data_IF_068939863798
#
_entry.id   IF_068939863798
#
_cell.length_a   1.000
_cell.length_b   1.000
_cell.length_c   1.000
_cell.angle_alpha   90.00
_cell.angle_beta   90.00
_cell.angle_gamma   90.00
#
_symmetry.space_group_name_H-M   'P 1'
#
loop_
_entity.id
_entity.type
_entity.pdbx_description
1 polymer ?
#
# COMPACT_ATOMS: atom_id res chain seq x y z
N UNK A 1 1.30 24.72 -15.96
CA UNK A 1 1.16 23.14 -16.37
C UNK A 1 0.43 22.40 -15.42
N UNK A 2 -0.25 21.28 -15.98
CA UNK A 2 -0.86 20.11 -15.34
C UNK A 2 0.01 19.86 -14.31
N UNK A 3 -1.56 19.19 -13.26
CA UNK A 3 -0.73 18.63 -11.77
C UNK A 3 0.23 17.64 -12.39
N UNK A 4 -0.16 16.89 -13.59
CA UNK A 4 0.84 15.66 -13.74
C UNK A 4 1.96 16.16 -14.52
N UNK A 5 1.95 16.92 -15.21
CA UNK A 5 3.04 17.44 -16.03
C UNK A 5 4.11 18.18 -14.55
N UNK A 6 3.87 18.49 -13.70
CA UNK A 6 4.42 18.89 -12.34
C UNK A 6 5.09 18.18 -12.18
N UNK A 7 4.72 16.62 -11.69
CA UNK A 7 4.93 15.38 -11.45
C UNK A 7 6.03 15.18 -12.04
N UNK A 8 5.68 14.91 -13.76
CA UNK A 8 6.40 14.09 -14.39
C UNK A 8 8.21 15.68 -14.86
N UNK A 9 8.03 16.58 -14.31
CA UNK A 9 8.82 17.64 -14.80
C UNK A 9 9.85 17.36 -13.19
N UNK A 10 9.04 16.93 -12.28
CA UNK A 10 9.74 16.63 -11.30
C UNK A 10 10.40 15.66 -11.13
N UNK A 11 10.01 14.53 -11.64
CA UNK A 11 10.49 13.02 -11.46
C UNK A 11 11.59 13.08 -12.89
N UNK A 12 11.60 14.06 -13.56
CA UNK A 12 12.47 14.41 -14.92
C UNK A 12 13.86 15.20 -14.17
N UNK A 13 13.81 15.67 -13.10
CA UNK A 13 14.66 16.81 -12.47
C UNK A 13 14.46 18.05 -12.99
N UNK A 14 13.68 18.27 -13.79
CA UNK A 14 13.36 19.59 -14.27
C UNK A 14 12.55 21.12 -13.23
N UNK A 15 12.69 21.92 -13.55
CA UNK A 15 11.91 22.54 -12.85
C UNK A 15 10.21 23.05 -12.77
N UNK A 16 9.38 22.33 -12.30
CA UNK A 16 8.49 22.80 -12.05
C UNK A 16 7.46 24.43 -12.02
N UNK A 17 6.85 24.74 -12.41
CA UNK A 17 6.05 25.95 -12.37
C UNK A 17 5.84 26.31 -10.83
N UNK A 18 4.96 25.35 -10.04
CA UNK A 18 5.46 25.29 -8.70
C UNK A 18 5.93 24.33 -7.93
N UNK A 19 6.19 24.31 -6.81
CA UNK A 19 6.41 23.17 -5.53
C UNK A 19 5.47 22.17 -6.10
N UNK A 20 5.51 20.69 -6.35
CA UNK A 20 4.29 19.51 -6.39
C UNK A 20 4.45 19.69 -4.59
N UNK A 21 2.90 18.99 -5.00
CA UNK A 21 2.48 18.38 -3.53
C UNK A 21 1.10 17.53 -3.64
N UNK A 22 1.41 16.63 -2.58
CA UNK A 22 0.13 15.59 -2.50
C UNK A 22 -0.57 15.85 -1.15
N UNK A 23 -1.57 14.77 -1.19
CA UNK A 23 -2.09 14.71 -0.13
C UNK A 23 -2.25 13.63 0.93
N UNK A 24 -2.85 13.79 2.02
CA UNK A 24 -2.66 12.34 2.54
C UNK A 24 -3.26 12.64 3.81
N UNK A 25 -4.80 12.17 4.05
CA UNK A 25 -5.41 11.92 5.33
C UNK A 25 -6.79 11.19 5.55
N UNK A 26 -7.26 11.30 6.59
CA UNK A 26 -8.48 10.36 6.60
C UNK A 26 -9.55 11.15 5.80
N UNK A 27 -10.65 10.08 5.65
CA UNK A 27 -12.20 10.57 5.04
C UNK A 27 -12.66 11.62 5.99
N UNK A 28 -12.49 11.72 7.26
CA UNK A 28 -13.55 12.41 8.05
C UNK A 28 -12.46 14.03 7.94
N UNK A 29 -11.26 13.98 8.30
CA UNK A 29 -10.19 14.71 7.80
C UNK A 29 -10.75 15.81 6.70
N UNK A 30 -10.75 15.06 5.61
CA UNK A 30 -10.97 15.69 4.16
C UNK A 30 -12.35 16.09 4.19
N UNK A 31 -13.84 15.54 4.51
CA UNK A 31 -14.75 15.46 4.45
C UNK A 31 -15.02 17.21 5.41
N UNK A 32 -14.23 17.41 6.70
CA UNK A 32 -14.29 18.45 7.22
C UNK A 32 -13.67 19.48 6.75
N UNK A 33 -12.41 19.24 5.77
CA UNK A 33 -12.07 20.04 4.74
C UNK A 33 -12.72 20.72 3.45
N UNK A 34 -13.42 19.76 2.59
CA UNK A 34 -14.51 19.67 2.07
C UNK A 34 -15.55 20.87 2.38
N UNK A 35 -16.39 20.49 3.50
CA UNK A 35 -17.33 21.33 3.90
C UNK A 35 -16.55 22.59 4.99
N UNK A 36 -15.46 22.84 5.50
CA UNK A 36 -14.71 24.72 5.90
C UNK A 36 -14.66 24.77 4.37
N UNK A 37 -14.17 24.71 3.66
CA UNK A 37 -13.66 25.49 2.34
C UNK A 37 -14.72 25.16 1.61
N UNK A 38 -16.18 24.92 1.77
CA UNK A 38 -17.20 24.91 0.95
C UNK A 38 -16.63 24.49 -1.09
N UNK A 39 -15.90 23.35 -0.70
CA UNK A 39 -15.58 22.23 -1.81
C UNK A 39 -16.37 20.98 -1.82
N UNK A 40 -17.11 20.72 -3.27
CA UNK A 40 -18.16 20.08 -3.57
C UNK A 40 -17.83 18.43 -3.41
N UNK A 41 -16.28 18.19 -3.61
CA UNK A 41 -15.43 17.17 -3.66
C UNK A 41 -14.30 17.52 -3.84
N UNK A 42 -13.14 16.35 -3.33
CA UNK A 42 -11.95 16.41 -3.29
C UNK A 42 -11.77 17.07 -4.30
N UNK A 43 -11.59 17.07 -5.55
CA UNK A 43 -10.94 17.59 -7.09
C UNK A 43 -11.08 19.31 -6.83
N UNK A 44 -12.29 19.52 -6.42
CA UNK A 44 -12.62 21.10 -6.05
C UNK A 44 -11.52 21.47 -4.74
N UNK A 45 -11.65 20.41 -3.88
CA UNK A 45 -10.59 20.78 -2.68
C UNK A 45 -9.02 20.94 -3.08
N UNK A 46 -8.78 19.77 -4.16
CA UNK A 46 -7.33 19.92 -4.25
C UNK A 46 -6.85 21.00 -5.33
N UNK A 47 -7.76 21.81 -6.22
CA UNK A 47 -8.04 23.20 -6.39
C UNK A 47 -8.12 24.07 -5.99
N UNK A 48 -8.77 24.39 -4.73
CA UNK A 48 -8.47 25.05 -3.94
C UNK A 48 -7.14 25.35 -2.83
N UNK A 49 -6.80 23.98 -2.51
CA UNK A 49 -5.70 24.04 -1.83
C UNK A 49 -4.33 24.28 -3.00
N UNK A 50 -4.20 24.22 -4.18
CA UNK A 50 -2.99 23.97 -4.67
C UNK A 50 -2.60 22.51 -4.47
N UNK A 51 -3.21 21.53 -4.65
CA UNK A 51 -2.67 20.11 -4.33
C UNK A 51 -3.20 19.55 -5.75
N UNK A 52 -1.67 18.76 -6.22
CA UNK A 52 -1.24 18.13 -7.15
C UNK A 52 -1.85 17.08 -7.21
N UNK A 53 -1.61 16.20 -5.97
CA UNK A 53 -2.08 14.85 -6.32
C UNK A 53 -1.90 13.81 -6.98
N UNK A 54 -2.21 12.55 -6.62
CA UNK A 54 -2.17 11.55 -7.56
C UNK A 54 -3.34 10.54 -7.48
N UNK A 55 -3.32 9.85 -8.83
CA UNK A 55 -4.54 9.21 -8.52
C UNK A 55 -4.21 7.76 -8.69
N UNK A 56 -4.98 6.94 -7.63
CA UNK A 56 -4.44 5.51 -7.45
C UNK A 56 -5.24 4.75 -7.79
N UNK A 57 -4.80 3.81 -9.03
CA UNK A 57 -5.54 2.72 -9.68
C UNK A 57 -4.86 1.76 -9.90
N UNK A 58 -5.55 0.40 -9.41
CA UNK A 58 -5.06 -0.94 -9.09
C UNK A 58 -6.33 -1.71 -9.38
N UNK A 59 -5.68 -3.20 -9.84
CA UNK A 59 -6.63 -4.01 -10.44
C UNK A 59 -7.33 -4.45 -9.04
N UNK A 60 -8.91 -4.33 -9.46
CA UNK A 60 -9.31 -4.69 -8.30
C UNK A 60 -9.36 -6.48 -8.20
N UNK A 61 -9.57 -7.10 -6.76
CA UNK A 61 -9.69 -8.26 -6.36
C UNK A 61 -10.62 -8.83 -6.86
N UNK A 62 -10.44 -10.00 -7.53
CA UNK A 62 -11.41 -11.14 -7.89
C UNK A 62 -11.44 -12.43 -6.49
N UNK A 63 -10.66 -12.43 -5.53
CA UNK A 63 -10.51 -13.16 -4.81
C UNK A 63 -10.75 -12.10 -3.54
N UNK A 64 -11.68 -12.00 -2.57
CA UNK A 64 -11.66 -11.50 -1.28
C UNK A 64 -11.35 -11.18 -0.28
N UNK A 65 -11.51 -13.12 0.37
CA UNK A 65 -11.22 -13.40 1.90
C UNK A 65 -10.04 -14.89 1.63
N UNK A 66 -10.02 -14.95 2.78
CA UNK A 66 -8.80 -15.92 2.90
C UNK A 66 -9.90 -17.23 3.02
N UNK A 67 -8.92 -18.56 2.08
CA UNK A 67 -9.62 -19.59 2.04
C UNK A 67 -9.84 -20.22 3.40
N UNK A 68 -11.14 -20.53 3.97
CA UNK A 68 -11.85 -21.42 4.72
C UNK A 68 -12.25 -20.46 5.65
N UNK A 69 -12.23 -18.66 5.76
CA UNK A 69 -12.50 -17.59 6.33
C UNK A 69 -12.73 -16.68 5.74
N UNK A 70 -14.38 -16.61 5.58
CA UNK A 70 -14.93 -15.13 4.62
C UNK A 70 -14.94 -14.00 4.90
N UNK A 71 -14.43 -13.57 6.28
CA UNK A 71 -13.97 -12.38 7.26
C UNK A 71 -12.52 -11.59 7.26
N UNK A 72 -11.91 -12.35 7.06
CA UNK A 72 -10.62 -12.71 7.20
C UNK A 72 -10.14 -12.37 5.66
N UNK A 73 -9.18 -11.18 5.20
CA UNK A 73 -8.75 -10.66 4.17
C UNK A 73 -8.16 -11.69 3.55
N UNK A 74 -7.19 -11.35 2.12
CA UNK A 74 -6.75 -12.22 0.88
C UNK A 74 -5.20 -12.71 1.58
N UNK A 75 -4.80 -12.16 2.90
CA UNK A 75 -3.89 -12.66 3.77
C UNK A 75 -3.88 -13.11 4.99
N UNK A 76 -5.52 -13.46 5.31
CA UNK A 76 -6.20 -14.17 6.32
C UNK A 76 -5.89 -13.33 7.64
N UNK A 77 -5.66 -12.01 7.53
CA UNK A 77 -6.01 -10.56 8.38
C UNK A 77 -7.59 -10.65 8.64
N UNK A 78 -8.04 -10.61 10.22
CA UNK A 78 -8.92 -9.61 10.35
C UNK A 78 -8.80 -8.71 11.16
N UNK A 79 -9.89 -7.88 10.90
CA UNK A 79 -9.57 -6.50 11.24
C UNK A 79 -10.75 -5.71 11.97
N UNK A 80 -10.74 -5.44 12.96
CA UNK A 80 -11.75 -4.68 14.18
C UNK A 80 -11.50 -2.78 14.16
N UNK A 81 -12.53 -2.42 13.90
CA UNK A 81 -12.68 -0.82 13.70
C UNK A 81 -12.75 -0.54 15.57
N UNK A 82 -11.93 0.53 15.73
CA UNK A 82 -11.52 0.92 16.76
C UNK A 82 -11.52 2.46 16.55
N UNK A 83 -12.44 3.07 17.13
CA UNK A 83 -12.80 4.65 17.15
C UNK A 83 -12.48 4.91 18.93
N UNK A 84 -11.16 6.38 17.78
CA UNK A 84 -10.85 7.46 19.35
C UNK A 84 -11.17 8.62 19.26
N UNK A 85 -13.06 8.83 18.68
CA UNK A 85 -13.49 9.90 19.24
C UNK A 85 -13.37 10.99 18.14
N UNK A 86 -12.42 11.48 17.44
CA UNK A 86 -12.36 11.97 16.11
C UNK A 86 -12.09 11.22 14.96
N UNK A 87 -12.01 10.26 14.50
CA UNK A 87 -11.82 9.10 13.69
C UNK A 87 -11.52 7.77 14.39
N UNK A 88 -11.55 6.74 13.50
CA UNK A 88 -11.50 5.50 13.58
C UNK A 88 -10.76 5.31 12.82
N UNK A 89 -9.73 3.92 13.17
CA UNK A 89 -8.67 3.13 12.09
C UNK A 89 -9.13 1.56 12.46
N UNK A 90 -8.62 1.00 11.65
CA UNK A 90 -8.67 -0.26 11.64
C UNK A 90 -7.78 -1.41 12.01
N UNK A 91 -7.79 -1.74 12.95
CA UNK A 91 -6.46 -2.43 13.43
C UNK A 91 -6.88 -3.91 13.38
N UNK A 92 -5.72 -4.86 13.88
CA UNK A 92 -5.57 -6.07 13.58
C UNK A 92 -6.18 -6.98 14.65
N UNK A 93 -7.13 -7.81 14.50
CA UNK A 93 -7.86 -8.59 15.55
C UNK A 93 -7.35 -9.97 15.40
N UNK A 94 -6.13 -10.24 14.35
CA UNK A 94 -4.99 -11.94 14.60
C UNK A 94 -4.07 -11.34 14.26
N UNK A 95 -3.28 -12.50 13.94
CA UNK A 95 -1.64 -12.68 13.62
C UNK A 95 -1.42 -14.03 13.03
N UNK A 96 -1.85 -14.25 11.86
CA UNK A 96 -2.39 -15.64 11.41
C UNK A 96 -0.91 -16.74 11.33
N UNK A 97 0.15 -16.34 11.32
CA UNK A 97 1.47 -16.62 11.49
C UNK A 97 2.27 -16.77 12.80
N UNK A 98 1.47 -15.92 14.28
CA UNK A 98 2.09 -15.95 15.32
C UNK A 98 2.24 -17.43 15.77
N UNK A 99 1.91 -18.15 15.91
CA UNK A 99 2.21 -19.68 16.37
C UNK A 99 2.94 -20.46 15.43
N UNK A 100 3.94 -20.33 13.98
CA UNK A 100 4.58 -20.86 13.20
C UNK A 100 5.68 -20.85 13.86
N UNK A 101 6.60 -21.73 13.70
CA UNK A 101 7.61 -21.87 14.45
C UNK A 101 8.67 -22.92 13.45
N UNK A 102 8.28 -23.02 12.21
CA UNK A 102 9.20 -24.04 11.10
C UNK A 102 9.18 -22.90 9.81
N UNK A 103 10.13 -22.94 8.79
CA UNK A 103 9.96 -22.39 7.36
C UNK A 103 8.98 -23.16 6.60
N UNK A 104 8.54 -24.70 6.76
CA UNK A 104 7.41 -25.39 6.23
C UNK A 104 6.36 -24.98 6.64
N UNK A 105 6.00 -24.60 7.48
CA UNK A 105 4.42 -23.94 8.02
C UNK A 105 4.04 -22.63 7.21
N UNK A 106 5.25 -21.91 7.22
CA UNK A 106 5.40 -20.75 6.38
C UNK A 106 4.78 -20.93 4.99
N UNK A 107 5.88 -22.03 4.35
CA UNK A 107 5.63 -22.30 2.85
C UNK A 107 4.26 -22.84 2.21
N UNK A 108 3.57 -23.94 3.71
CA UNK A 108 2.49 -24.48 2.83
C UNK A 108 1.62 -23.58 3.43
N UNK A 109 1.43 -22.42 3.75
CA UNK A 109 0.78 -21.08 4.41
C UNK A 109 -0.49 -20.69 3.09
N UNK A 110 -1.40 -21.01 3.06
CA UNK A 110 -2.32 -20.75 1.77
C UNK A 110 -2.10 -19.15 1.38
N UNK A 111 -1.15 -18.37 0.71
CA UNK A 111 -0.63 -17.41 0.20
C UNK A 111 -1.50 -17.03 -1.11
N UNK A 112 -1.92 -15.66 -0.84
CA UNK A 112 -3.06 -15.03 -2.02
C UNK A 112 -2.05 -15.21 -3.37
N UNK A 113 -2.11 -15.26 -4.34
CA UNK A 113 -1.62 -15.09 -5.73
C UNK A 113 -2.15 -13.99 -6.79
N UNK A 114 -0.74 -13.84 -7.74
CA UNK A 114 -1.31 -12.44 -8.57
C UNK A 114 -2.23 -12.83 -9.00
N UNK A 115 -3.16 -13.90 -9.87
CA UNK A 115 -4.09 -14.01 -10.54
C UNK A 115 -5.52 -13.84 -9.87
N UNK A 116 -5.24 -13.64 -8.54
CA UNK A 116 -6.53 -12.94 -7.83
C UNK A 116 -7.13 -11.73 -8.04
N UNK A 117 -6.76 -11.21 -9.27
CA UNK A 117 -6.85 -9.58 -9.80
C UNK A 117 -7.88 -9.85 -11.29
N UNK A 118 -8.94 -8.77 -11.63
CA UNK A 118 -9.60 -8.51 -12.62
C UNK A 118 -8.49 -7.52 -13.01
N UNK A 119 -7.54 -7.78 -13.92
CA UNK A 119 -6.72 -7.09 -14.89
C UNK A 119 -7.88 -6.49 -16.06
N UNK A 120 -8.49 -6.88 -16.10
CA UNK A 120 -9.43 -6.24 -17.48
C UNK A 120 -10.32 -5.35 -16.83
N UNK A 121 -11.01 -5.01 -16.01
CA UNK A 121 -11.06 -4.00 -15.16
C UNK A 121 -10.18 -3.50 -14.85
N UNK A 122 -9.20 -3.48 -14.83
CA UNK A 122 -8.10 -2.58 -13.98
C UNK A 122 -7.67 -1.75 -15.66
N UNK A 123 -7.55 -2.37 -16.67
CA UNK A 123 -7.69 -2.04 -17.74
C UNK A 123 -8.47 -0.58 -18.58
N UNK A 124 -9.42 -1.08 -17.62
CA UNK A 124 -10.64 -0.04 -18.21
C UNK A 124 -10.40 1.63 -17.15
N UNK A 125 -10.40 0.53 -15.54
CA UNK A 125 -10.20 2.07 -14.76
C UNK A 125 -8.74 3.11 -15.40
N UNK A 126 -8.24 2.39 -15.96
CA UNK A 126 -6.97 3.10 -16.00
C UNK A 126 -6.71 4.06 -17.60
N UNK A 127 -7.72 3.31 -18.42
CA UNK A 127 -8.37 4.69 -19.40
C UNK A 127 -9.02 5.47 -18.98
N UNK A 128 -10.10 5.14 -17.93
CA UNK A 128 -10.96 6.27 -17.53
C UNK A 128 -10.23 7.15 -16.53
N UNK A 129 -8.60 7.10 -16.01
CA UNK A 129 -8.10 7.59 -15.09
C UNK A 129 -7.69 9.30 -15.73
N UNK A 130 -8.37 10.22 -14.79
CA UNK A 130 -7.94 11.49 -15.09
C UNK A 130 -6.41 12.39 -15.91
N UNK A 131 -6.44 12.27 -17.16
CA UNK A 131 -5.36 12.45 -17.95
C UNK A 131 -4.55 13.84 -17.20
N UNK A 132 -4.73 14.73 -16.71
CA UNK A 132 -4.52 15.47 -16.04
C UNK A 132 -3.59 15.02 -14.34
N UNK A 133 -3.95 14.04 -14.05
CA UNK A 133 -3.40 13.76 -12.93
C UNK A 133 -2.37 12.72 -12.85
N UNK A 134 -1.33 12.48 -12.31
CA UNK A 134 -0.19 11.07 -12.26
C UNK A 134 -1.13 10.21 -11.87
N UNK A 135 -0.64 8.65 -12.43
CA UNK A 135 -1.44 7.43 -11.74
C UNK A 135 -0.28 7.04 -10.92
N UNK A 136 -0.68 6.82 -9.83
CA UNK A 136 0.08 5.90 -8.88
C UNK A 136 -0.95 4.59 -8.77
N UNK A 137 -0.22 3.57 -9.43
CA UNK A 137 -0.41 1.86 -9.14
C UNK A 137 0.98 0.91 -8.86
N UNK A 138 0.19 -0.31 -8.40
CA UNK A 138 1.39 -1.10 -7.58
C UNK A 138 1.66 -0.53 -6.34
N UNK A 139 1.59 -1.23 -5.27
CA UNK A 139 2.40 -1.31 -4.22
C UNK A 139 3.39 -2.61 -3.40
N UNK A 140 4.10 -1.94 -2.15
CA UNK A 140 5.15 -3.05 -2.02
C UNK A 140 5.65 -2.67 -0.45
N UNK A 141 4.97 -3.43 0.33
CA UNK A 141 5.54 -2.86 1.60
C UNK A 141 5.82 -4.77 2.48
N UNK A 142 6.60 -5.19 2.48
CA UNK A 142 6.57 -6.17 2.79
C UNK A 142 7.19 -6.56 4.13
N UNK A 143 7.28 -5.84 5.02
CA UNK A 143 7.97 -6.46 6.37
C UNK A 143 7.23 -5.78 7.31
N UNK A 144 5.77 -4.48 7.01
CA UNK A 144 4.68 -4.29 7.65
C UNK A 144 3.45 -5.45 7.77
N UNK A 145 3.68 -5.89 6.64
CA UNK A 145 2.46 -6.92 6.37
C UNK A 145 3.10 -7.83 6.68
N UNK A 146 4.05 -8.70 6.75
CA UNK A 146 5.05 -9.59 7.75
C UNK A 146 4.29 -9.38 9.05
N UNK A 147 4.44 -7.93 9.76
CA UNK A 147 4.37 -7.80 10.99
C UNK A 147 3.03 -7.94 11.65
N UNK A 148 2.14 -7.55 10.73
CA UNK A 148 0.45 -8.02 10.54
C UNK A 148 0.18 -9.69 10.52
N UNK A 149 1.24 -10.28 9.98
CA UNK A 149 1.12 -11.86 9.64
C UNK A 149 1.69 -12.46 10.84
N UNK A 150 2.60 -11.86 11.42
CA UNK A 150 3.56 -12.35 12.83
C UNK A 150 2.56 -11.79 14.12
N UNK A 151 2.73 -10.63 14.17
CA UNK A 151 2.75 -9.79 15.32
C UNK A 151 3.68 -9.01 15.56
N UNK A 152 4.02 -7.65 15.41
CA UNK A 152 4.84 -6.83 15.30
C UNK A 152 5.92 -6.76 16.58
N UNK A 153 5.50 -7.37 17.84
CA UNK A 153 7.06 -8.02 18.49
C UNK A 153 7.45 -9.19 18.43
N UNK A 154 6.89 -9.88 17.55
CA UNK A 154 7.61 -11.55 17.09
C UNK A 154 8.22 -11.04 15.69
N UNK A 155 7.81 -10.44 15.05
CA UNK A 155 8.06 -9.81 13.97
C UNK A 155 9.47 -9.29 13.84
N UNK A 156 9.94 -8.61 14.60
CA UNK A 156 10.72 -8.16 15.11
C UNK A 156 11.56 -8.67 15.72
N UNK A 157 11.57 -9.69 16.63
CA UNK A 157 12.55 -10.53 16.95
C UNK A 157 13.19 -11.32 16.06
N UNK A 158 11.98 -11.84 15.20
CA UNK A 158 12.31 -12.91 14.35
C UNK A 158 13.50 -12.13 13.67
N UNK A 159 13.66 -11.18 13.12
CA UNK A 159 15.25 -10.43 12.80
C UNK A 159 15.96 -11.12 13.33
N UNK A 160 16.48 -11.00 14.52
CA UNK A 160 17.85 -12.20 14.95
C UNK A 160 17.83 -13.31 15.76
N UNK A 161 16.30 -13.86 16.24
CA UNK A 161 16.11 -15.03 16.20
C UNK A 161 15.59 -15.90 15.45
N UNK A 162 14.81 -15.71 14.29
CA UNK A 162 14.11 -16.69 13.75
C UNK A 162 14.44 -15.74 11.58
N UNK A 163 15.50 -15.93 11.14
CA UNK A 163 15.79 -15.24 10.46
C UNK A 163 15.40 -15.92 8.85
N UNK A 164 15.07 -17.29 9.66
CA UNK A 164 15.25 -17.89 8.09
C UNK A 164 13.89 -18.32 7.78
N UNK A 165 12.84 -17.96 9.13
CA UNK A 165 11.42 -17.73 8.89
C UNK A 165 11.06 -16.36 8.41
N UNK A 166 11.78 -15.06 8.67
CA UNK A 166 11.45 -14.06 7.85
C UNK A 166 11.95 -14.03 6.64
N UNK A 167 13.09 -14.64 5.99
CA UNK A 167 13.20 -14.79 4.76
C UNK A 167 12.29 -15.30 3.98
N UNK A 168 11.83 -16.51 4.50
CA UNK A 168 10.71 -17.16 3.96
C UNK A 168 9.45 -16.86 3.72
N UNK A 169 8.87 -16.25 4.71
CA UNK A 169 7.97 -14.76 4.76
C UNK A 169 7.84 -14.27 3.76
N UNK A 170 8.91 -12.96 3.68
CA UNK A 170 9.39 -11.89 2.97
C UNK A 170 9.25 -12.48 1.62
N UNK A 171 9.72 -13.78 1.48
CA UNK A 171 10.02 -14.39 -0.18
C UNK A 171 8.70 -14.37 -1.03
N UNK A 172 7.34 -14.88 0.24
CA UNK A 172 6.16 -15.43 -0.31
C UNK A 172 5.87 -14.26 -1.11
N UNK A 173 5.98 -13.08 0.38
CA UNK A 173 4.86 -11.12 0.21
C UNK A 173 5.63 -11.01 -0.80
N UNK A 174 6.76 -10.57 -1.24
CA UNK A 174 7.67 -10.54 -2.32
C UNK A 174 7.32 -10.99 -3.49
N UNK A 175 7.27 -12.12 -3.76
CA UNK A 175 7.22 -12.97 -5.00
C UNK A 175 5.33 -12.48 -5.35
N UNK A 176 4.29 -12.19 -4.40
CA UNK A 176 3.00 -12.16 -4.78
C UNK A 176 2.65 -10.36 -5.65
N UNK A 177 3.50 -9.54 -4.85
CA UNK A 177 3.58 -8.10 -5.30
C UNK A 177 4.50 -8.15 -6.53
N UNK A 178 5.86 -8.65 -6.59
CA UNK A 178 6.07 -8.78 -7.90
C UNK A 178 5.93 -9.16 -9.31
N UNK A 179 4.55 -10.10 -8.82
CA UNK A 179 3.87 -10.95 -9.91
C UNK A 179 2.56 -9.58 -10.40
N UNK A 180 2.54 -9.46 -9.12
CA UNK A 180 1.04 -8.60 -9.55
C UNK A 180 1.77 -6.96 -10.25
N UNK A 181 2.71 -6.88 -9.74
CA UNK A 181 3.26 -5.59 -10.01
C UNK A 181 3.78 -5.59 -11.37
N UNK A 182 4.25 -6.18 -11.66
CA UNK A 182 5.26 -6.80 -13.20
C UNK A 182 3.73 -6.56 -14.13
N UNK A 183 2.47 -7.49 -13.82
CA UNK A 183 1.34 -7.31 -14.79
C UNK A 183 0.59 -6.35 -14.53
N UNK A 184 0.99 -5.23 -13.56
CA UNK A 184 0.45 -3.74 -13.50
C UNK A 184 1.30 -3.07 -14.59
N UNK A 185 2.34 -3.19 -14.55
CA UNK A 185 3.21 -2.02 -14.99
C UNK A 185 3.10 -2.74 -17.01
N UNK A 186 3.10 -3.90 -17.17
CA UNK A 186 3.11 -3.91 -18.48
C UNK A 186 1.38 -3.67 -19.24
N UNK A 187 0.34 -3.38 -18.68
CA UNK A 187 -0.95 -3.48 -18.81
C UNK A 187 -0.68 -1.53 -18.66
N UNK A 188 0.00 -1.20 -17.90
CA UNK A 188 -0.42 0.48 -17.48
C UNK A 188 1.20 1.07 -18.08
N UNK A 189 1.52 0.50 -18.91
CA UNK A 189 3.14 0.93 -19.93
C UNK A 189 2.43 2.74 -20.56
N UNK A 190 2.65 3.15 -20.30
CA UNK A 190 2.72 4.66 -20.96
C UNK A 190 1.75 5.77 -19.74
N UNK A 191 0.94 5.39 -18.86
CA UNK A 191 0.04 5.77 -18.24
C UNK A 191 0.42 5.89 -16.30
N UNK A 192 1.08 4.62 -16.30
CA UNK A 192 1.61 4.61 -15.01
C UNK A 192 2.56 5.92 -14.45
N UNK A 193 2.78 6.39 -13.70
CA UNK A 193 3.32 7.47 -13.67
C UNK A 193 4.63 7.36 -12.25
N UNK A 194 3.52 6.98 -11.65
CA UNK A 194 4.09 6.41 -9.61
C UNK A 194 3.60 4.85 -9.44
N UNK A 195 5.16 4.51 -8.38
CA UNK A 195 4.29 3.16 -7.33
C UNK A 195 4.90 3.97 -6.37
N UNK A 196 4.36 3.01 -5.68
CA UNK A 196 4.32 2.84 -3.93
C UNK A 196 5.16 1.98 -3.45
N UNK A 197 5.99 2.54 -3.11
CA UNK A 197 6.98 1.92 -2.01
C UNK A 197 7.52 1.74 -0.88
N UNK A 198 7.20 1.73 0.40
CA UNK A 198 7.30 1.52 1.97
C UNK A 198 7.80 0.78 1.97
N UNK A 199 8.31 1.28 3.57
CA UNK A 199 8.63 0.51 4.83
C UNK A 199 8.79 1.16 5.81
N UNK A 200 8.14 0.93 7.06
CA UNK A 200 8.42 1.70 8.36
C UNK A 200 9.54 1.23 8.86
N UNK A 201 10.55 1.64 8.76
CA UNK A 201 12.25 0.70 9.62
C UNK A 201 12.74 1.85 10.28
N UNK A 202 11.63 3.26 10.67
CA UNK A 202 12.00 4.64 11.36
C UNK A 202 11.18 4.64 12.34
N UNK A 203 11.86 5.03 13.68
CA UNK A 203 11.18 5.49 14.90
C UNK A 203 11.53 7.30 14.83
N UNK A 204 11.24 8.05 15.84
CA UNK A 204 10.53 9.19 16.52
C UNK A 204 12.39 10.05 16.06
N UNK A 205 13.03 9.44 16.53
CA UNK A 205 14.67 9.96 17.01
C UNK A 205 15.68 8.61 16.42
N UNK A 206 15.13 7.59 15.89
CA UNK A 206 16.30 7.05 15.53
C UNK A 206 16.18 5.27 14.36
N UNK A 207 16.29 4.68 13.80
CA UNK A 207 15.65 3.67 13.69
C UNK A 207 15.36 2.60 14.21
N UNK A 208 14.40 1.94 13.95
CA UNK A 208 13.78 0.82 14.69
C UNK A 208 14.05 -0.61 14.67
N UNK A 209 15.19 -0.93 13.20
CA UNK A 209 15.30 -1.87 13.18
C UNK A 209 16.93 -1.36 12.41
N UNK A 210 18.07 -1.88 13.37
CA UNK A 210 19.53 -2.30 12.85
C UNK A 210 19.58 -2.54 11.69
N UNK A 211 20.68 -1.60 10.90
CA UNK A 211 21.02 -1.08 9.83
C UNK A 211 21.58 -2.81 8.89
N UNK A 212 22.20 -3.67 9.94
CA UNK A 212 22.75 -5.10 9.82
C UNK A 212 21.38 -5.67 8.80
N UNK A 213 20.18 -6.03 9.37
CA UNK A 213 18.94 -6.50 9.75
C UNK A 213 18.14 -5.94 8.53
N UNK A 214 18.30 -4.51 8.07
CA UNK A 214 18.09 -3.78 7.28
C UNK A 214 18.69 -3.94 5.70
N UNK A 215 19.54 -4.51 5.85
CA UNK A 215 20.94 -4.57 4.13
C UNK A 215 20.74 -6.31 4.04
N UNK A 216 20.04 -6.75 4.95
CA UNK A 216 19.61 -8.53 4.43
C UNK A 216 19.00 -8.94 4.02
#
# INVERSE_FOLDING_TARGET
MTPRERWLALLAGERPDRVVTDYWATPEVTERLCRELNCPDREALYTRLSIDGVVHVDPPRTVRAFPGDARADIWGLLRRRVDYGTGAYDEFDNHPLAAATTVREIEEYPWPRAEHHDFDAFRAALAAAPAHRAVCSGECEPFLLYCALRGMEQAMMDLLTEPDIVRAALARIFRYHYATNARIFEIGRGRIDLFYLAEDLGGQTNLLIGLPQIRE
#
